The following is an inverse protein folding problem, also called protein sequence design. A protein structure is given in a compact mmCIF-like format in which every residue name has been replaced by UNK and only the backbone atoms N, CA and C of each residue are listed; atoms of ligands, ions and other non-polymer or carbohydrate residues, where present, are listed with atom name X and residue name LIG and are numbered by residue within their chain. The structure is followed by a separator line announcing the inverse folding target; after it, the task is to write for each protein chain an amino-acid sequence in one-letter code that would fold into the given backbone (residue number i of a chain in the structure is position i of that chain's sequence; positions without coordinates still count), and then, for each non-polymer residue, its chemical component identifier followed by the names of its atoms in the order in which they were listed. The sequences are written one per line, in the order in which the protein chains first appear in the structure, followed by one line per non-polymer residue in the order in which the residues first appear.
data_IF_746953896008
#
_entry.id   IF_746953896008
#
_cell.length_a   1.000
_cell.length_b   1.000
_cell.length_c   1.000
_cell.angle_alpha   90.00
_cell.angle_beta   90.00
_cell.angle_gamma   90.00
#
_symmetry.space_group_name_H-M   'P 1'
#
loop_
_entity.id
_entity.type
_entity.pdbx_description
1 polymer ?
#
# COMPACT_ATOMS: atom_id res chain seq x y z
N UNK A 1 -10.24 -11.60 -0.82
CA UNK A 1 -9.36 -10.84 -1.39
C UNK A 1 -9.63 -9.39 -0.96
N UNK A 2 -8.64 -9.00 -0.29
CA UNK A 2 -8.96 -7.62 0.56
C UNK A 2 -8.47 -6.86 -0.53
N UNK A 3 -9.36 -5.45 -0.34
CA UNK A 3 -9.05 -4.47 -1.79
C UNK A 3 -7.27 -3.70 -1.46
N UNK A 4 -6.49 -3.77 -0.50
CA UNK A 4 -5.44 -4.07 -0.31
C UNK A 4 -4.27 -4.51 -1.50
N UNK A 5 -4.86 -5.90 -1.06
CA UNK A 5 -3.89 -7.42 -1.46
C UNK A 5 -4.53 -6.83 -3.25
N UNK A 6 -5.55 -6.67 -3.56
CA UNK A 6 -5.75 -6.55 -4.90
C UNK A 6 -5.26 -4.97 -5.73
N UNK A 7 -4.84 -3.98 -4.84
CA UNK A 7 -4.07 -2.78 -5.39
C UNK A 7 -2.70 -3.48 -5.36
N UNK A 8 -1.92 -3.58 -4.56
CA UNK A 8 -0.61 -4.52 -4.34
C UNK A 8 0.05 -4.86 -5.28
N UNK A 9 -1.43 -6.34 -6.18
CA UNK A 9 -1.42 -6.77 -7.22
C UNK A 9 -1.43 -5.94 -8.77
N UNK A 10 -2.36 -5.15 -8.67
CA UNK A 10 -2.49 -4.14 -9.72
C UNK A 10 -1.23 -3.35 -9.94
N UNK A 11 -0.56 -2.47 -8.97
CA UNK A 11 0.46 -1.86 -9.35
C UNK A 11 1.70 -2.42 -9.73
N UNK A 12 2.18 -3.66 -9.07
CA UNK A 12 2.85 -4.49 -9.37
C UNK A 12 3.07 -5.33 -11.20
N UNK A 13 1.99 -5.72 -11.37
CA UNK A 13 1.67 -5.47 -12.33
C UNK A 13 1.43 -4.79 -13.69
N UNK A 14 1.19 -3.59 -13.32
CA UNK A 14 1.09 -1.97 -13.95
C UNK A 14 3.16 -1.81 -13.47
N UNK A 15 4.13 -2.29 -13.49
CA UNK A 15 5.45 -2.17 -13.09
C UNK A 15 6.01 -1.04 -12.80
N UNK A 16 4.96 -0.63 -11.61
CA UNK A 16 5.27 0.33 -10.58
C UNK A 16 5.74 -0.51 -9.48
N UNK A 17 6.66 -0.02 -8.78
CA UNK A 17 7.60 -0.48 -7.77
C UNK A 17 7.33 0.04 -6.44
N UNK A 18 6.77 -0.40 -5.74
CA UNK A 18 6.09 -0.17 -3.96
C UNK A 18 7.27 0.22 -3.42
N UNK A 19 7.37 0.75 -2.30
CA UNK A 19 8.39 0.98 -1.22
C UNK A 19 9.18 0.04 -0.19
N UNK A 20 7.70 -0.66 0.15
CA UNK A 20 8.05 -1.37 0.42
C UNK A 20 8.06 -2.84 0.29
N UNK A 21 8.91 -4.29 0.69
CA UNK A 21 8.88 -5.63 0.38
C UNK A 21 7.28 -6.08 0.02
N UNK A 22 6.44 -6.15 1.78
CA UNK A 22 5.10 -6.34 1.85
C UNK A 22 4.47 -5.28 2.36
N UNK A 23 2.66 -5.29 1.92
CA UNK A 23 1.85 -4.76 2.76
C UNK A 23 2.26 -4.68 3.93
N UNK A 24 2.29 -3.23 5.12
CA UNK A 24 2.44 -3.06 5.82
C UNK A 24 1.72 -2.76 7.20
N UNK A 25 1.80 -3.40 8.29
CA UNK A 25 0.63 -3.15 9.09
C UNK A 25 1.52 -2.10 10.51
N UNK A 26 0.73 -1.26 10.67
CA UNK A 26 -0.19 -0.45 12.00
C UNK A 26 -1.15 -0.51 13.21
N UNK A 27 -0.77 -0.91 14.37
CA UNK A 27 -1.72 -0.84 15.23
C UNK A 27 -2.71 0.22 15.36
N UNK A 28 -3.24 1.16 14.51
CA UNK A 28 -3.94 2.24 14.83
C UNK A 28 -5.14 2.02 14.59
N UNK A 29 -6.25 2.74 15.75
CA UNK A 29 -7.46 2.89 15.69
C UNK A 29 -7.79 0.72 16.32
N UNK A 30 -9.27 0.47 16.53
CA UNK A 30 -9.66 -0.72 16.51
C UNK A 30 -8.99 -1.90 16.49
N UNK A 31 -8.98 -1.94 14.92
CA UNK A 31 -8.74 -3.37 14.46
C UNK A 31 -6.91 -2.83 13.49
N UNK A 32 -6.35 -1.58 13.50
CA UNK A 32 -5.58 -1.53 12.39
C UNK A 32 -6.22 -0.69 11.50
N UNK A 33 -4.79 -0.37 10.71
CA UNK A 33 -4.32 0.03 9.13
C UNK A 33 -3.11 -1.28 8.41
N UNK A 34 -3.69 -1.56 7.20
CA UNK A 34 -2.50 -2.09 6.21
C UNK A 34 -2.49 -0.73 4.97
N UNK A 35 -1.31 -0.98 4.97
CA UNK A 35 -0.66 0.02 3.87
C UNK A 35 0.91 -0.13 3.34
N UNK A 36 0.82 0.38 2.28
CA UNK A 36 1.63 0.45 1.41
C UNK A 36 2.11 2.21 0.58
N UNK A 37 3.76 2.13 0.06
CA UNK A 37 3.97 3.38 0.02
C UNK A 37 4.28 2.87 -1.96
N UNK A 38 4.17 4.30 -2.83
CA UNK A 38 4.70 4.39 -3.85
C UNK A 38 5.49 5.55 -4.05
N UNK A 39 6.54 6.12 -4.99
CA UNK A 39 7.26 7.50 -5.32
C UNK A 39 6.27 8.10 -6.59
N UNK A 40 6.24 8.67 -6.40
CA UNK A 40 5.05 9.11 -7.41
C UNK A 40 6.06 10.26 -8.38
N UNK A 41 5.60 10.68 -9.65
CA UNK A 41 6.22 10.98 -10.56
C UNK A 41 7.31 12.60 -10.11
N UNK A 42 6.56 13.30 -9.30
CA UNK A 42 6.97 14.05 -8.83
C UNK A 42 8.15 14.21 -7.26
N UNK A 43 8.23 12.73 -7.28
CA UNK A 43 9.07 12.43 -6.23
C UNK A 43 7.89 12.82 -4.89
N UNK A 44 6.65 12.96 -4.64
CA UNK A 44 5.68 12.46 -3.96
C UNK A 44 5.50 11.13 -3.48
N UNK A 45 5.21 10.96 -2.26
CA UNK A 45 5.09 9.66 -1.28
C UNK A 45 3.82 9.60 -1.65
N UNK A 46 3.12 8.41 -2.12
CA UNK A 46 1.84 8.41 -2.63
C UNK A 46 1.50 6.81 -1.44
N UNK A 47 0.64 7.32 -0.75
CA UNK A 47 0.31 5.58 0.71
C UNK A 47 -1.33 5.30 -0.11
N UNK A 48 -1.02 3.97 -0.26
CA UNK A 48 -2.74 2.83 -0.01
C UNK A 48 -2.79 2.38 0.90
N UNK A 49 -3.93 2.55 1.68
CA UNK A 49 -4.13 2.83 2.95
C UNK A 49 -5.68 2.29 3.39
N UNK A 50 -5.27 1.02 3.81
CA UNK A 50 -7.10 0.44 4.21
C UNK A 50 -7.41 -0.02 5.53
N UNK A 51 -8.09 0.28 6.26
CA UNK A 51 -8.34 0.60 7.84
C UNK A 51 -8.92 -0.97 8.12
N UNK A 52 -8.86 -1.90 8.94
CA UNK A 52 -9.62 -2.80 8.95
C UNK A 52 -10.44 -2.87 9.73
#
# INVERSE_FOLDING_TARGET
MDDIESAWEEVRMAGLAPLEDAIQFLPFWENGVRFFNLLGPNGETVEFSQRL
#
